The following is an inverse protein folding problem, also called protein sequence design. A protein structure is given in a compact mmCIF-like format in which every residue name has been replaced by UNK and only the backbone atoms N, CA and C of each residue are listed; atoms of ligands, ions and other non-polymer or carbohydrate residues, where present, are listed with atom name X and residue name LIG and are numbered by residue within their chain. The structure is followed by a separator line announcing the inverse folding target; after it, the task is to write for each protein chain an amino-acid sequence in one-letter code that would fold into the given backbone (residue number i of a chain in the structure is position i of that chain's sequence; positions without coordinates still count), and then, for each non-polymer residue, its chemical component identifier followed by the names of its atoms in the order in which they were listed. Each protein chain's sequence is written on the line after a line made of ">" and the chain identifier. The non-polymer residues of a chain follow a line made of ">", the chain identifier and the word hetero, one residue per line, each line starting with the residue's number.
data_IF_106697673273
#
_entry.id   IF_106697673273
#
_cell.length_a   1.000
_cell.length_b   1.000
_cell.length_c   1.000
_cell.angle_alpha   90.00
_cell.angle_beta   90.00
_cell.angle_gamma   90.00
#
_symmetry.space_group_name_H-M   'P 1'
#
loop_
_entity.id
_entity.type
_entity.pdbx_description
1 polymer ?
#
# COMPACT_ATOMS: atom_id res chain seq x y z
N UNK A 1 -3.61 4.51 -27.75
CA UNK A 1 -4.18 4.35 -26.46
C UNK A 1 -4.96 3.87 -26.34
N UNK A 2 -5.02 3.15 -25.22
CA UNK A 2 -5.80 2.30 -24.81
C UNK A 2 -7.39 2.89 -24.09
N UNK A 3 -8.68 2.68 -24.88
CA UNK A 3 -9.30 3.50 -24.09
C UNK A 3 -9.94 2.73 -23.02
N UNK A 4 -9.63 3.59 -21.53
CA UNK A 4 -9.63 3.15 -20.21
C UNK A 4 -10.87 3.28 -20.09
N UNK A 5 -12.01 2.12 -19.53
CA UNK A 5 -13.42 2.71 -18.86
C UNK A 5 -13.40 3.57 -17.79
N UNK A 6 -14.59 4.33 -17.88
CA UNK A 6 -14.93 5.12 -16.87
C UNK A 6 -15.00 4.55 -15.79
N UNK A 7 -14.98 4.79 -14.79
CA UNK A 7 -15.21 4.16 -13.26
C UNK A 7 -15.18 5.29 -12.14
N UNK A 8 -16.14 4.89 -11.37
CA UNK A 8 -16.32 5.86 -10.20
C UNK A 8 -15.73 4.81 -8.96
N UNK A 9 -15.21 5.57 -7.59
CA UNK A 9 -14.40 5.72 -6.66
C UNK A 9 -15.40 5.80 -5.59
N UNK A 10 -16.14 4.94 -4.50
CA UNK A 10 -16.98 4.66 -3.48
C UNK A 10 -16.41 3.86 -2.19
N UNK A 11 -16.49 3.89 -1.15
CA UNK A 11 -16.69 5.41 -0.90
C UNK A 11 -14.74 5.94 -0.63
N UNK A 12 -14.64 6.96 -0.85
CA UNK A 12 -13.66 7.76 -1.16
C UNK A 12 -13.17 8.22 0.51
N UNK A 13 -12.04 7.82 0.92
CA UNK A 13 -11.37 7.95 2.12
C UNK A 13 -10.13 8.10 1.79
N UNK A 14 -9.11 8.26 3.07
CA UNK A 14 -7.59 8.38 2.96
C UNK A 14 -7.32 6.98 2.56
N UNK A 15 -7.54 5.73 2.29
CA UNK A 15 -6.83 5.08 2.17
C UNK A 15 -6.91 4.57 0.96
N UNK A 16 -7.40 5.16 0.08
CA UNK A 16 -7.67 5.15 -1.29
C UNK A 16 -6.70 6.67 -1.84
N UNK A 17 -6.20 7.36 -1.35
CA UNK A 17 -5.34 8.45 -1.79
C UNK A 17 -4.25 8.56 -2.63
N UNK A 18 -3.70 7.29 -2.31
CA UNK A 18 -2.57 7.47 -2.97
C UNK A 18 -2.60 6.60 -4.93
N UNK A 19 -3.77 5.67 -4.74
CA UNK A 19 -4.54 5.21 -5.91
C UNK A 19 -4.93 6.73 -6.70
N UNK A 20 -5.49 7.67 -5.98
CA UNK A 20 -5.99 8.59 -7.04
C UNK A 20 -4.59 9.31 -7.28
N UNK A 21 -3.77 9.56 -6.29
CA UNK A 21 -2.61 10.70 -7.05
C UNK A 21 -1.25 10.08 -7.97
N UNK A 22 -1.65 8.39 -7.90
CA UNK A 22 -1.39 7.43 -9.04
C UNK A 22 -2.26 6.63 -10.18
N UNK A 23 -3.12 7.80 -10.51
CA UNK A 23 -4.08 6.74 -11.06
C UNK A 23 -4.01 6.27 -12.51
N UNK A 24 -2.59 6.77 -12.92
CA UNK A 24 -2.51 6.54 -14.96
C UNK A 24 -1.73 4.89 -14.64
N UNK A 25 -1.60 4.51 -13.45
CA UNK A 25 -1.18 2.68 -13.20
C UNK A 25 -2.68 2.11 -13.27
N UNK A 26 -3.80 2.68 -13.43
CA UNK A 26 -4.31 2.46 -14.07
C UNK A 26 -4.84 1.45 -15.42
N UNK A 27 -3.89 0.21 -15.63
CA UNK A 27 -4.11 -0.14 -16.71
C UNK A 27 -5.98 0.13 -17.88
N UNK A 28 -6.70 -0.08 -17.10
CA UNK A 28 -8.28 -0.65 -17.59
C UNK A 28 -9.27 0.55 -17.43
N UNK A 29 -8.82 1.58 -16.51
CA UNK A 29 -10.09 2.34 -15.97
C UNK A 29 -9.53 3.57 -15.86
N UNK A 30 -10.16 4.67 -16.01
CA UNK A 30 -10.22 6.27 -15.49
C UNK A 30 -11.53 6.27 -14.30
N UNK A 31 -10.62 7.44 -13.64
CA UNK A 31 -11.47 7.90 -12.28
C UNK A 31 -11.61 9.60 -12.27
N UNK A 32 -12.75 9.54 -13.05
CA UNK A 32 -13.30 10.73 -13.13
C UNK A 32 -14.10 11.32 -11.73
N UNK A 33 -14.66 10.78 -11.13
CA UNK A 33 -15.40 11.53 -9.81
C UNK A 33 -15.30 9.95 -8.83
N UNK A 34 -15.06 10.79 -7.64
CA UNK A 34 -15.04 9.88 -6.60
C UNK A 34 -15.56 10.40 -5.06
N UNK A 35 -16.24 9.60 -4.85
CA UNK A 35 -17.63 9.87 -3.67
C UNK A 35 -17.77 9.35 -2.01
N UNK A 36 -17.27 10.14 -1.57
CA UNK A 36 -17.38 10.37 -0.38
C UNK A 36 -18.77 10.10 0.42
N UNK A 37 -19.09 9.28 1.79
CA UNK A 37 -20.97 9.66 2.39
C UNK A 37 -20.80 10.62 2.89
N UNK A 38 -22.20 10.98 2.80
CA UNK A 38 -22.38 12.32 3.61
C UNK A 38 -22.45 11.97 5.00
N UNK A 39 -21.86 12.98 6.23
CA UNK A 39 -21.61 13.01 7.29
C UNK A 39 -19.71 12.78 7.40
N UNK A 40 -19.22 12.44 6.11
CA UNK A 40 -17.56 12.22 6.27
C UNK A 40 -16.84 13.40 6.21
N UNK A 41 -17.39 14.52 6.18
CA UNK A 41 -17.15 15.72 6.14
C UNK A 41 -15.96 15.62 4.80
N UNK A 42 -15.89 15.59 3.85
CA UNK A 42 -15.25 15.62 2.53
C UNK A 42 -15.33 16.11 1.21
N UNK A 43 -16.90 16.16 1.25
CA UNK A 43 -17.96 16.47 0.26
C UNK A 43 -17.72 18.35 0.26
N UNK A 44 -16.88 18.43 -1.35
CA UNK A 44 -16.69 19.82 -2.08
C UNK A 44 -14.86 20.00 -1.68
N UNK A 45 -14.29 18.98 -1.28
CA UNK A 45 -13.02 19.32 -0.92
C UNK A 45 -11.93 18.40 -2.34
N UNK A 46 -10.98 18.82 -2.72
CA UNK A 46 -10.04 17.76 -3.50
C UNK A 46 -9.52 16.60 -2.49
N UNK A 47 -9.87 15.95 -3.75
CA UNK A 47 -8.99 14.35 -3.04
C UNK A 47 -7.96 14.03 -2.82
N UNK A 48 -6.78 15.43 -2.91
CA UNK A 48 -5.52 15.51 -2.12
C UNK A 48 -5.38 16.19 -0.78
N UNK A 49 -5.85 17.48 -1.09
CA UNK A 49 -5.72 18.43 0.42
C UNK A 49 -6.73 17.97 1.21
N UNK A 50 -7.73 17.55 0.73
CA UNK A 50 -8.73 16.93 2.37
C UNK A 50 -7.96 15.76 2.74
N UNK A 51 -6.33 15.08 2.58
CA UNK A 51 -5.35 14.38 3.03
C UNK A 51 -3.95 14.81 3.45
N UNK A 52 -4.23 16.42 3.31
CA UNK A 52 -2.82 16.98 3.44
C UNK A 52 -1.63 16.69 2.10
N UNK A 53 -2.12 16.22 0.93
CA UNK A 53 -1.63 16.16 0.08
C UNK A 53 -1.66 17.64 -0.96
N UNK A 54 -0.67 18.09 -2.29
CA UNK A 54 -1.06 18.49 -2.97
C UNK A 54 -2.39 18.57 -3.93
N UNK A 55 -2.54 19.72 -4.50
CA UNK A 55 -4.60 19.18 -5.04
C UNK A 55 -4.28 18.00 -6.24
N UNK A 56 -5.29 17.17 -6.23
CA UNK A 56 -5.20 16.35 -7.33
C UNK A 56 -5.79 16.98 -8.53
N UNK A 57 -6.93 18.16 -8.51
CA UNK A 57 -7.73 18.53 -9.56
C UNK A 57 -8.83 17.42 -9.34
N UNK A 58 -9.47 16.73 -8.50
CA UNK A 58 -10.55 16.13 -8.41
C UNK A 58 -11.24 16.56 -7.01
N UNK A 59 -12.90 16.97 -7.38
CA UNK A 59 -13.47 17.12 -6.51
C UNK A 59 -14.54 16.04 -5.49
N UNK A 60 -14.56 16.34 -4.50
CA UNK A 60 -15.66 14.91 -3.70
C UNK A 60 -16.91 15.14 -3.76
N UNK A 61 -17.41 14.23 -4.15
CA UNK A 61 -18.55 14.41 -4.46
C UNK A 61 -19.58 13.51 -3.10
N UNK A 62 -20.71 13.87 -2.80
CA UNK A 62 -21.79 12.91 -2.06
C UNK A 62 -23.11 12.12 -2.91
N UNK A 63 -22.80 12.85 -4.00
CA UNK A 63 -24.44 12.23 -4.67
C UNK A 63 -24.02 10.59 -5.97
N UNK A 64 -24.08 9.57 -4.79
CA UNK A 64 -23.95 8.50 -5.58
C UNK A 64 -24.52 8.21 -7.13
N UNK A 65 -26.41 8.42 -7.61
CA UNK A 65 -26.90 8.40 -8.66
C UNK A 65 -26.41 8.57 -9.18
N UNK A 66 -25.98 10.22 -9.50
CA UNK A 66 -25.56 10.99 -10.65
C UNK A 66 -24.37 10.53 -11.34
N UNK A 67 -23.17 9.96 -10.18
CA UNK A 67 -21.75 9.60 -10.83
C UNK A 67 -22.22 8.05 -11.39
N UNK A 68 -22.73 7.38 -10.83
CA UNK A 68 -23.51 6.15 -11.05
C UNK A 68 -23.73 6.02 -12.61
N UNK A 69 -24.81 6.90 -12.98
CA UNK A 69 -25.18 7.10 -14.46
C UNK A 69 -23.99 7.57 -15.27
N UNK A 70 -22.57 7.99 -15.22
CA UNK A 70 -21.51 8.48 -16.03
C UNK A 70 -20.68 7.58 -16.38
N UNK A 71 -20.93 6.53 -15.45
CA UNK A 71 -19.80 5.52 -15.61
C UNK A 71 -20.45 4.35 -15.94
N UNK A 72 -19.23 3.52 -16.29
CA UNK A 72 -19.59 1.72 -16.90
C UNK A 72 -19.40 1.27 -15.25
N UNK A 73 -18.13 1.77 -14.24
CA UNK A 73 -17.78 0.44 -13.54
C UNK A 73 -17.93 1.07 -12.39
N UNK A 74 -18.37 0.65 -10.76
CA UNK A 74 -18.14 1.21 -9.77
C UNK A 74 -17.00 0.17 -9.23
N UNK A 75 -15.55 1.37 -8.63
CA UNK A 75 -15.22 0.58 -7.79
C UNK A 75 -15.63 0.86 -6.35
N UNK A 76 -15.55 -0.54 -5.67
CA UNK A 76 -16.07 -0.36 -4.23
C UNK A 76 -14.98 -0.52 -3.43
N UNK A 77 -14.31 0.98 -2.45
CA UNK A 77 -13.12 0.82 -1.98
C UNK A 77 -13.03 0.17 -0.74
N UNK A 78 -12.31 -0.05 -0.14
CA UNK A 78 -11.70 -0.32 1.29
C UNK A 78 -11.72 0.83 2.47
N UNK A 79 -12.45 0.90 3.28
CA UNK A 79 -12.28 2.18 3.94
C UNK A 79 -12.26 1.88 5.47
N UNK A 80 -11.42 2.18 6.78
CA UNK A 80 -11.25 1.95 7.68
C UNK A 80 -12.36 2.67 8.55
N UNK A 81 -13.10 3.72 8.20
CA UNK A 81 -14.38 4.30 9.23
C UNK A 81 -15.39 3.31 9.37
N UNK A 82 -15.57 3.34 11.01
CA UNK A 82 -16.34 2.26 11.74
C UNK A 82 -18.04 2.66 10.80
N UNK A 83 -18.49 2.06 10.03
CA UNK A 83 -19.63 2.41 9.49
C UNK A 83 -20.40 0.98 8.90
N UNK A 84 -21.87 0.70 8.80
CA UNK A 84 -22.03 -0.58 8.22
C UNK A 84 -21.88 -0.59 7.29
N UNK A 85 -21.38 -1.79 6.62
CA UNK A 85 -21.21 -2.10 4.95
C UNK A 85 -22.70 -2.49 4.77
N UNK A 86 -23.76 -3.24 5.41
CA UNK A 86 -24.83 -3.18 5.22
C UNK A 86 -26.40 -2.19 5.00
N UNK A 87 -25.81 -1.03 5.91
CA UNK A 87 -26.68 0.22 5.81
C UNK A 87 -26.52 0.92 4.57
N UNK A 88 -24.65 1.04 4.76
CA UNK A 88 -23.82 2.14 3.24
C UNK A 88 -23.86 2.27 2.08
N UNK A 89 -22.89 0.77 2.04
CA UNK A 89 -22.43 -0.12 0.79
C UNK A 89 -23.08 -1.10 0.18
N UNK A 90 -23.57 -1.57 1.03
CA UNK A 90 -24.39 -2.98 0.00
C UNK A 90 -25.70 -2.52 -0.80
N UNK A 91 -26.48 -1.26 -0.04
CA UNK A 91 -27.51 -0.44 -1.35
C UNK A 91 -26.82 -0.08 -2.18
N UNK A 92 -25.77 0.90 -2.67
CA UNK A 92 -25.14 1.22 -3.35
C UNK A 92 -24.64 0.04 -4.39
N UNK A 93 -24.04 -1.32 -4.23
CA UNK A 93 -23.81 -1.86 -5.12
C UNK A 93 -25.27 -2.72 -5.41
N UNK A 94 -25.87 -3.11 -4.95
CA UNK A 94 -27.08 -3.19 -5.48
C UNK A 94 -28.09 -2.05 -6.60
N UNK A 95 -27.64 -0.50 -6.08
CA UNK A 95 -28.31 0.11 -7.22
C UNK A 95 -27.33 0.30 -8.18
N UNK A 96 -26.26 -0.08 -8.20
CA UNK A 96 -25.20 -0.31 -9.57
C UNK A 96 -25.45 -1.43 -10.32
N UNK A 97 -25.70 -2.50 -9.72
CA UNK A 97 -26.13 -3.96 -10.36
C UNK A 97 -27.68 -3.46 -10.93
N UNK A 98 -28.58 -3.17 -10.59
CA UNK A 98 -29.62 -2.82 -11.37
C UNK A 98 -29.72 -1.97 -12.57
N UNK A 99 -28.80 -0.90 -11.97
CA UNK A 99 -28.65 0.10 -13.12
C UNK A 99 -27.14 0.21 -14.06
N UNK A 100 -27.26 -1.17 -14.48
CA UNK A 100 -26.13 -2.09 -15.08
C UNK A 100 -24.68 -2.14 -15.49
N UNK A 101 -24.06 -1.80 -14.02
CA UNK A 101 -22.76 -0.76 -13.71
C UNK A 101 -21.75 -2.47 -13.12
N UNK A 102 -20.75 -2.20 -13.87
CA UNK A 102 -19.66 -3.16 -13.67
C UNK A 102 -19.56 -3.02 -12.00
N UNK A 103 -19.09 -4.25 -11.44
CA UNK A 103 -18.72 -4.11 -10.27
C UNK A 103 -17.19 -4.16 -9.85
N UNK A 104 -16.26 -3.65 -9.14
CA UNK A 104 -14.87 -3.91 -8.30
C UNK A 104 -14.88 -4.10 -7.60
N UNK A 105 -14.71 -5.11 -6.30
CA UNK A 105 -15.00 -4.57 -5.04
C UNK A 105 -13.17 -5.05 -4.41
N UNK A 106 -12.94 -4.14 -3.80
CA UNK A 106 -11.79 -3.99 -2.41
C UNK A 106 -12.20 -4.15 -1.08
N UNK A 107 -13.27 -4.17 -0.71
CA UNK A 107 -13.59 -4.32 0.22
C UNK A 107 -13.55 -5.54 1.14
N UNK A 108 -12.75 -5.48 2.65
CA UNK A 108 -13.22 -7.42 3.27
C UNK A 108 -14.41 -7.74 3.31
N UNK A 109 -15.36 -8.23 2.79
CA UNK A 109 -16.62 -8.90 3.36
C UNK A 109 -16.39 -10.51 3.17
N UNK A 110 -17.31 -11.33 3.90
CA UNK A 110 -17.21 -12.40 4.25
C UNK A 110 -17.80 -13.33 2.67
N UNK A 111 -17.61 -14.88 2.40
CA UNK A 111 -18.12 -15.77 1.89
C UNK A 111 -19.35 -15.45 1.69
N UNK A 112 -20.37 -15.34 2.24
CA UNK A 112 -22.15 -15.07 2.19
C UNK A 112 -21.69 -13.92 1.42
N UNK A 113 -21.89 -12.92 1.92
CA UNK A 113 -21.71 -12.03 0.99
C UNK A 113 -21.30 -11.77 -0.27
N UNK A 114 -20.16 -12.28 -0.24
CA UNK A 114 -19.35 -12.35 -1.86
C UNK A 114 -19.76 -13.27 -2.57
N UNK A 115 -20.39 -14.23 -2.11
CA UNK A 115 -21.38 -14.89 -3.30
C UNK A 115 -22.65 -14.36 -3.17
N UNK A 116 -23.83 -13.64 -2.25
CA UNK A 116 -24.41 -13.13 -2.56
C UNK A 116 -24.52 -11.95 -3.95
N UNK A 117 -23.50 -11.07 -3.89
CA UNK A 117 -23.14 -9.61 -4.68
C UNK A 117 -22.93 -10.65 -6.00
N UNK A 118 -22.18 -11.78 -6.20
CA UNK A 118 -21.52 -12.45 -6.88
C UNK A 118 -22.68 -12.89 -8.01
N UNK A 119 -23.90 -13.64 -7.47
CA UNK A 119 -24.91 -14.46 -7.89
C UNK A 119 -25.94 -13.38 -8.22
N UNK A 120 -25.88 -12.16 -7.65
CA UNK A 120 -26.55 -10.86 -8.22
C UNK A 120 -26.18 -10.26 -9.65
N UNK A 121 -24.98 -10.21 -9.43
CA UNK A 121 -24.11 -9.78 -10.80
C UNK A 121 -24.43 -10.26 -12.00
N UNK A 122 -24.87 -11.89 -12.05
CA UNK A 122 -24.74 -13.18 -12.68
C UNK A 122 -25.98 -12.74 -13.30
N UNK A 123 -27.15 -12.23 -12.55
CA UNK A 123 -28.55 -12.43 -12.88
C UNK A 123 -28.86 -11.59 -13.47
N UNK A 124 -27.82 -10.17 -13.52
CA UNK A 124 -28.22 -9.07 -14.31
C UNK A 124 -27.54 -8.67 -15.35
N UNK A 125 -26.26 -9.84 -15.80
CA UNK A 125 -25.48 -10.01 -16.70
C UNK A 125 -24.27 -8.51 -16.32
N UNK A 126 -23.81 -8.45 -15.08
CA UNK A 126 -22.86 -7.76 -14.81
C UNK A 126 -21.10 -8.33 -14.29
N UNK A 127 -20.75 -7.15 -14.88
CA UNK A 127 -19.16 -8.13 -14.55
C UNK A 127 -18.85 -8.01 -12.98
N UNK A 128 -18.67 -8.80 -12.51
CA UNK A 128 -17.94 -8.40 -10.91
C UNK A 128 -16.42 -8.84 -10.79
N UNK A 129 -15.51 -8.51 -10.06
CA UNK A 129 -14.30 -8.79 -9.73
C UNK A 129 -13.94 -8.50 -8.27
N UNK A 130 -13.63 -9.55 -7.24
CA UNK A 130 -13.62 -9.13 -5.82
C UNK A 130 -11.68 -9.23 -6.09
N UNK A 131 -11.14 -8.48 -5.89
CA UNK A 131 -9.56 -8.37 -5.09
C UNK A 131 -8.89 -8.76 -3.79
N UNK A 132 -9.84 -8.54 -2.72
CA UNK A 132 -9.68 -9.27 -1.81
C UNK A 132 -9.72 -10.74 -2.17
N UNK A 133 -10.80 -11.47 -2.77
CA UNK A 133 -10.86 -12.95 -2.67
C UNK A 133 -9.99 -13.33 -4.30
N UNK A 134 -9.38 -12.29 -5.11
CA UNK A 134 -8.98 -12.42 -6.31
C UNK A 134 -7.42 -13.48 -5.73
N UNK A 135 -7.69 -14.63 -6.25
CA UNK A 135 -7.20 -15.96 -5.89
C UNK A 135 -5.53 -15.94 -7.29
N UNK A 136 -5.24 -14.80 -7.49
CA UNK A 136 -3.88 -14.33 -8.15
C UNK A 136 -2.69 -14.80 -7.22
N UNK A 137 -2.64 -15.46 -6.19
CA UNK A 137 -2.04 -16.24 -4.99
C UNK A 137 -1.84 -17.73 -5.80
N UNK A 138 -3.06 -17.99 -6.54
CA UNK A 138 -2.94 -19.15 -6.72
C UNK A 138 -1.56 -19.40 -8.39
N UNK A 139 -1.34 -18.42 -8.98
CA UNK A 139 -0.11 -18.42 -9.56
C UNK A 139 1.55 -19.09 -8.93
N UNK A 140 1.38 -19.19 -8.07
CA UNK A 140 2.67 -19.16 -6.94
C UNK A 140 2.04 -19.59 -5.96
N UNK A 141 0.78 -19.93 -5.14
CA UNK A 141 0.01 -21.62 -4.10
C UNK A 141 0.31 -22.64 -4.88
N UNK A 142 -0.21 -22.71 -6.24
CA UNK A 142 -0.42 -23.97 -6.94
C UNK A 142 1.04 -24.82 -7.23
N UNK A 143 1.99 -24.39 -7.49
CA UNK A 143 3.62 -24.58 -7.65
C UNK A 143 5.05 -23.96 -6.79
N UNK A 144 4.13 -24.26 -5.67
CA UNK A 144 5.15 -24.36 -4.25
C UNK A 144 5.36 -25.90 -4.41
N UNK A 145 6.09 -26.46 -5.35
CA UNK A 145 5.75 -27.49 -5.62
C UNK A 145 6.97 -28.57 -4.06
N UNK A 146 5.88 -29.65 -2.75
CA UNK A 146 6.28 -30.03 -1.91
C UNK A 146 7.98 -30.60 -1.82
N UNK A 147 8.53 -30.78 -2.70
CA UNK A 147 9.84 -30.89 -2.50
C UNK A 147 10.71 -29.57 -2.70
N UNK A 148 10.55 -28.59 -2.77
CA UNK A 148 11.14 -27.09 -1.95
C UNK A 148 10.86 -26.65 -0.65
N UNK A 149 9.77 -27.11 -0.10
CA UNK A 149 9.11 -26.50 1.00
C UNK A 149 9.83 -27.03 2.02
N UNK A 150 10.27 -28.43 1.91
CA UNK A 150 10.91 -28.73 3.35
C UNK A 150 12.64 -28.61 3.18
N UNK A 151 13.11 -27.84 2.24
CA UNK A 151 14.34 -27.59 2.44
C UNK A 151 14.79 -26.06 3.09
N UNK A 152 15.35 -25.52 4.24
CA UNK A 152 15.55 -24.49 4.52
C UNK A 152 16.68 -23.32 4.16
N UNK A 153 16.26 -23.18 3.24
CA UNK A 153 16.89 -22.87 1.86
C UNK A 153 16.41 -21.60 1.51
N UNK A 154 17.57 -20.58 1.09
CA UNK A 154 17.05 -19.25 0.50
C UNK A 154 17.53 -19.34 -0.90
N UNK A 155 16.67 -19.09 -1.58
CA UNK A 155 17.05 -18.61 -3.40
C UNK A 155 17.77 -17.10 -3.49
N UNK A 156 18.89 -17.28 -4.08
CA UNK A 156 19.25 -15.98 -4.60
C UNK A 156 18.81 -15.07 -5.54
N UNK A 157 18.20 -14.13 -4.83
CA UNK A 157 17.32 -13.46 -6.43
C UNK A 157 18.36 -12.07 -6.48
N UNK A 158 18.68 -11.87 -7.50
CA UNK A 158 19.55 -11.01 -8.97
C UNK A 158 19.06 -9.86 -9.03
N UNK A 159 17.99 -9.80 -8.80
CA UNK A 159 16.95 -8.09 -9.43
C UNK A 159 17.13 -7.49 -8.36
N UNK A 160 17.98 -6.28 -8.26
CA UNK A 160 18.11 -5.49 -7.16
C UNK A 160 16.30 -5.09 -6.54
N UNK A 161 16.48 -5.03 -5.05
CA UNK A 161 15.40 -4.86 -4.38
C UNK A 161 15.67 -3.57 -3.18
N UNK A 162 14.61 -2.79 -3.90
CA UNK A 162 14.40 -1.54 -2.87
C UNK A 162 12.80 -2.20 -1.82
N UNK A 163 13.65 -1.80 -0.61
CA UNK A 163 13.02 -2.72 0.79
C UNK A 163 12.15 -1.15 1.86
N UNK A 164 10.93 -1.13 1.33
CA UNK A 164 10.45 0.31 1.59
C UNK A 164 9.45 0.07 3.47
N UNK A 165 10.06 0.03 4.15
CA UNK A 165 9.51 0.03 5.81
C UNK A 165 9.01 1.24 6.76
N UNK A 166 8.57 1.09 7.85
CA UNK A 166 7.75 2.51 8.47
C UNK A 166 8.15 1.58 9.91
N UNK A 167 7.98 2.51 11.10
CA UNK A 167 7.61 3.09 12.42
C UNK A 167 6.53 2.31 12.67
N UNK A 168 5.86 2.27 11.76
CA UNK A 168 4.28 1.96 12.24
C UNK A 168 3.54 2.02 10.82
N UNK A 169 1.72 1.60 10.71
CA UNK A 169 1.08 1.85 9.81
C UNK A 169 0.88 3.44 9.26
N UNK A 170 0.27 4.19 8.38
CA UNK A 170 0.16 5.71 8.31
C UNK A 170 1.24 6.16 7.99
N UNK A 171 2.33 5.69 7.73
CA UNK A 171 3.72 5.98 7.19
C UNK A 171 3.79 5.94 6.11
N UNK A 172 2.84 6.54 4.92
CA UNK A 172 2.87 6.80 3.80
C UNK A 172 3.55 5.75 2.84
N UNK A 173 3.91 4.75 3.38
CA UNK A 173 4.70 3.71 2.71
C UNK A 173 4.21 3.23 1.36
N UNK A 174 2.69 3.10 0.99
CA UNK A 174 2.04 2.85 -0.30
C UNK A 174 2.58 3.65 -1.25
N UNK A 175 2.59 5.06 -0.73
CA UNK A 175 2.44 5.77 -1.71
C UNK A 175 4.31 6.30 -2.09
N UNK A 176 5.20 5.95 -1.42
CA UNK A 176 6.63 5.36 -1.61
C UNK A 176 6.42 4.84 -2.55
N UNK A 177 6.09 3.18 -2.49
CA UNK A 177 6.16 2.38 -3.13
C UNK A 177 5.56 2.99 -4.83
N UNK A 178 4.44 3.25 -4.54
CA UNK A 178 3.36 3.95 -6.33
C UNK A 178 4.38 4.76 -6.82
N UNK A 179 5.16 5.77 -6.18
CA UNK A 179 5.54 6.86 -6.40
C UNK A 179 7.03 6.23 -7.21
N UNK A 180 7.53 5.35 -6.36
CA UNK A 180 9.10 4.85 -6.94
C UNK A 180 8.47 3.75 -8.10
N UNK A 181 7.52 2.91 -8.65
CA UNK A 181 7.03 2.58 -9.27
C UNK A 181 6.56 3.27 -10.66
N UNK A 182 5.93 4.34 -10.36
CA UNK A 182 5.93 5.71 -11.28
C UNK A 182 7.34 5.80 -12.34
N UNK A 183 8.36 6.60 -11.06
CA UNK A 183 9.15 7.08 -12.06
C UNK A 183 10.08 6.01 -12.66
N UNK A 184 10.30 4.23 -12.03
CA UNK A 184 10.87 3.52 -12.75
C UNK A 184 10.10 3.31 -13.99
N UNK A 185 8.83 3.25 -14.19
CA UNK A 185 8.26 2.73 -15.18
C UNK A 185 8.42 4.22 -16.36
N UNK A 186 8.40 5.18 -16.12
CA UNK A 186 8.44 6.42 -17.04
C UNK A 186 10.03 6.09 -17.44
N UNK A 187 11.15 5.48 -16.61
CA UNK A 187 12.39 5.82 -17.50
C UNK A 187 12.79 4.72 -18.26
N UNK A 188 11.47 3.53 -18.32
CA UNK A 188 11.66 2.71 -19.03
C UNK A 188 12.04 1.30 -19.06
N UNK A 189 11.96 1.13 -17.14
CA UNK A 189 12.29 0.24 -16.58
C UNK A 189 10.75 -0.97 -16.48
N UNK A 190 11.40 -2.30 -15.93
CA UNK A 190 10.45 -2.99 -16.04
C UNK A 190 10.55 -3.71 -14.47
N UNK A 191 9.59 -3.18 -13.86
CA UNK A 191 9.35 -3.05 -12.17
C UNK A 191 8.46 -4.34 -11.78
N UNK A 192 8.90 -5.19 -10.94
CA UNK A 192 8.21 -5.85 -9.92
C UNK A 192 7.94 -5.52 -8.62
N UNK A 193 6.55 -5.37 -8.34
CA UNK A 193 6.06 -5.56 -6.93
C UNK A 193 5.74 -6.05 -5.85
N UNK A 194 5.72 -5.93 -5.16
CA UNK A 194 4.72 -6.52 -3.73
C UNK A 194 4.63 -5.00 -2.76
N UNK A 195 2.97 -5.14 -2.76
CA UNK A 195 2.51 -3.94 -1.95
C UNK A 195 1.94 -4.42 -1.04
N UNK A 196 2.00 -3.17 0.15
CA UNK A 196 1.15 -2.89 1.38
C UNK A 196 0.25 -2.93 1.35
N UNK A 197 -1.32 -2.93 0.46
CA UNK A 197 -2.51 -2.95 0.20
C UNK A 197 -3.25 -4.17 -0.09
N UNK A 198 -4.04 -4.70 -0.81
CA UNK A 198 -4.74 -5.68 -0.62
C UNK A 198 -5.40 -5.65 -2.08
N UNK A 199 -5.52 -4.67 -2.70
CA UNK A 199 -5.87 -4.39 -3.60
C UNK A 199 -4.79 -3.62 -4.66
N UNK A 200 -3.72 -4.17 -4.71
CA UNK A 200 -2.76 -3.78 -5.61
C UNK A 200 -2.62 -4.53 -7.36
N UNK A 201 -3.68 -6.03 -6.83
CA UNK A 201 -3.34 -6.21 -8.40
C UNK A 201 -4.85 -5.39 -9.33
N UNK A 202 -5.35 -4.37 -8.58
CA UNK A 202 -6.04 -2.90 -9.52
C UNK A 202 -4.83 -2.61 -10.17
N UNK A 203 -3.55 -2.16 -9.40
CA UNK A 203 -2.95 -1.36 -10.15
C UNK A 203 -1.80 -2.95 -10.80
N UNK A 204 -2.42 -3.69 -11.19
CA UNK A 204 -1.09 -4.23 -12.16
C UNK A 204 0.23 -5.19 -11.22
N UNK A 205 -0.02 -4.93 -9.87
CA UNK A 205 1.40 -5.80 -9.24
C UNK A 205 0.89 -6.64 -8.36
N UNK A 206 1.49 -7.54 -7.17
CA UNK A 206 0.98 -7.91 -6.25
C UNK A 206 0.79 -7.31 -4.75
N UNK A 207 -0.23 -7.92 -4.32
CA UNK A 207 -0.25 -7.54 -2.71
C UNK A 207 0.19 -8.98 -1.88
N UNK A 208 0.86 -8.05 -0.54
CA UNK A 208 1.48 -9.26 -0.08
C UNK A 208 0.67 -10.70 0.07
N UNK A 209 1.89 -11.80 0.32
CA UNK A 209 1.17 -13.01 0.06
C UNK A 209 0.46 -12.98 1.24
N UNK A 210 -0.71 -13.58 1.43
CA UNK A 210 -1.40 -13.88 2.61
C UNK A 210 -1.11 -15.01 3.48
N UNK A 211 -0.32 -16.04 3.14
CA UNK A 211 0.39 -17.23 3.91
C UNK A 211 1.23 -16.20 4.90
N UNK A 212 1.70 -15.33 4.53
CA UNK A 212 2.47 -14.48 5.36
C UNK A 212 2.10 -14.21 6.87
N UNK A 213 0.08 -13.88 7.26
CA UNK A 213 -0.58 -13.51 8.34
C UNK A 213 -1.23 -15.07 9.11
N UNK A 214 -0.64 -16.33 8.13
CA UNK A 214 -1.38 -17.57 8.39
C UNK A 214 -0.48 -18.27 9.35
N UNK A 215 -1.44 -18.21 10.62
CA UNK A 215 -1.14 -19.21 11.91
C UNK A 215 -1.09 -20.98 11.97
N UNK A 216 -1.06 -21.43 11.00
CA UNK A 216 -1.05 -22.42 10.68
C UNK A 216 0.38 -22.91 9.96
N UNK A 217 1.30 -21.94 9.69
CA UNK A 217 2.42 -21.88 8.79
C UNK A 217 3.52 -21.67 9.99
N UNK A 218 4.36 -22.42 10.15
CA UNK A 218 5.58 -21.52 10.84
C UNK A 218 5.66 -20.89 10.38
N UNK A 219 7.33 -19.85 11.14
CA UNK A 219 7.55 -18.40 10.64
C UNK A 219 9.18 -18.78 9.43
N UNK A 220 9.75 -19.98 10.39
CA UNK A 220 10.67 -20.56 9.50
C UNK A 220 10.43 -20.43 7.92
N UNK A 221 8.88 -21.29 7.73
CA UNK A 221 8.39 -21.77 6.43
C UNK A 221 7.93 -20.94 5.57
N UNK A 222 7.34 -19.76 6.70
CA UNK A 222 6.83 -17.91 5.79
C UNK A 222 8.37 -17.89 5.32
N UNK A 223 9.59 -17.56 6.04
CA UNK A 223 10.73 -16.78 5.09
C UNK A 223 10.96 -18.04 4.55
N UNK A 224 11.24 -19.19 3.68
CA UNK A 224 11.06 -19.61 3.19
C UNK A 224 10.39 -19.63 1.79
N UNK A 225 9.03 -19.47 1.94
CA UNK A 225 8.08 -19.55 0.97
C UNK A 225 7.73 -17.96 0.60
N UNK A 226 8.13 -17.01 1.39
CA UNK A 226 7.85 -15.80 0.84
C UNK A 226 9.41 -15.25 0.19
N UNK A 227 10.87 -15.76 0.62
CA UNK A 227 11.94 -15.76 -0.74
C UNK A 227 11.56 -16.88 -2.01
N UNK A 228 11.00 -17.73 -1.52
CA UNK A 228 10.43 -18.82 -2.84
C UNK A 228 9.59 -17.73 -3.70
N UNK A 229 8.20 -16.90 -3.32
CA UNK A 229 7.45 -16.32 -4.23
C UNK A 229 8.21 -14.60 -4.75
N UNK A 230 9.23 -14.32 -4.44
CA UNK A 230 10.17 -13.18 -5.04
C UNK A 230 10.81 -13.50 -5.72
N UNK A 231 11.28 -14.97 -5.49
CA UNK A 231 12.22 -15.79 -6.49
C UNK A 231 11.02 -15.80 -8.11
N UNK A 232 10.09 -16.53 -7.78
CA UNK A 232 9.69 -16.93 -8.81
C UNK A 232 8.88 -15.46 -9.93
N UNK A 233 8.67 -14.67 -9.12
CA UNK A 233 8.17 -13.33 -9.34
C UNK A 233 9.56 -12.49 -10.67
N UNK A 234 10.91 -12.98 -9.98
CA UNK A 234 11.56 -12.45 -10.52
C UNK A 234 11.91 -13.01 -11.46
N UNK A 235 11.56 -14.32 -11.67
CA UNK A 235 11.78 -15.56 -12.96
C UNK A 235 10.98 -14.90 -13.98
N UNK A 236 9.40 -15.31 -13.46
CA UNK A 236 8.23 -15.22 -14.80
C UNK A 236 8.35 -13.38 -15.16
N UNK A 237 8.34 -12.44 -14.34
CA UNK A 237 8.21 -10.95 -14.46
C UNK A 237 9.54 -10.75 -15.38
N UNK A 238 10.82 -11.44 -14.99
CA UNK A 238 11.86 -10.76 -15.64
C UNK A 238 11.82 -9.51 -15.27
N UNK A 239 11.60 -8.56 -14.10
CA UNK A 239 11.81 -7.24 -13.84
C UNK A 239 13.32 -6.90 -13.80
N UNK A 240 13.54 -5.44 -13.96
CA UNK A 240 15.05 -5.04 -13.78
C UNK A 240 15.27 -4.24 -11.95
N UNK A 241 14.12 -3.97 -11.69
CA UNK A 241 14.32 -3.95 -10.27
C UNK A 241 12.60 -4.17 -9.51
N UNK A 242 13.05 -4.91 -8.32
CA UNK A 242 11.63 -4.89 -7.01
C UNK A 242 11.57 -4.34 -6.00
N UNK A 243 10.11 -3.70 -5.64
CA UNK A 243 9.79 -3.21 -4.94
C UNK A 243 9.15 -3.79 -4.53
N UNK A 244 9.26 -4.00 -2.76
CA UNK A 244 8.64 -4.79 -1.43
C UNK A 244 8.64 -3.91 -0.34
N UNK A 245 7.22 -3.68 -0.57
CA UNK A 245 6.57 -2.83 1.33
C UNK A 245 6.56 -3.96 2.48
N UNK A 246 6.78 -3.33 3.71
CA UNK A 246 6.22 -4.12 4.66
C UNK A 246 5.47 -3.56 5.05
N UNK A 247 4.40 -4.38 5.55
CA UNK A 247 3.05 -3.80 6.33
C UNK A 247 3.05 -3.41 7.64
N UNK A 248 2.59 -3.07 7.83
CA UNK A 248 2.28 -3.03 9.74
C UNK A 248 3.46 -1.62 9.86
N UNK A 249 4.38 -2.13 10.79
CA UNK A 249 5.77 -1.70 11.51
C UNK A 249 6.36 -2.09 12.23
N UNK A 250 7.77 -1.98 12.61
CA UNK A 250 9.05 -3.10 12.85
C UNK A 250 9.20 -2.80 14.31
N UNK A 251 8.26 -2.33 15.03
CA UNK A 251 8.85 -2.66 16.21
C UNK A 251 7.35 -2.09 17.14
N UNK A 252 6.70 -2.32 18.06
CA UNK A 252 6.64 -1.88 19.21
C UNK A 252 5.95 -0.54 19.35
N UNK A 253 5.07 0.68 18.80
CA UNK A 253 5.15 1.76 18.76
C UNK A 253 4.76 2.00 20.24
N UNK A 254 4.09 1.21 20.98
CA UNK A 254 3.65 1.42 22.57
C UNK A 254 2.61 0.38 23.16
N UNK A 255 2.75 -0.39 24.09
CA UNK A 255 2.13 -1.00 24.44
C UNK A 255 0.52 -1.54 23.93
N UNK A 256 0.17 -0.98 23.67
CA UNK A 256 -1.33 -0.51 22.88
C UNK A 256 -0.81 -1.06 21.28
N UNK A 257 -0.63 -0.09 20.93
CA UNK A 257 0.07 -0.31 18.88
C UNK A 257 1.22 -1.25 19.44
N UNK A 258 1.18 -2.58 19.25
CA UNK A 258 2.27 -3.24 19.08
C UNK A 258 3.43 -3.65 18.55
N UNK A 259 2.46 -2.97 16.79
CA UNK A 259 2.86 -3.13 15.17
C UNK A 259 3.41 -4.75 14.89
N UNK A 260 2.33 -5.39 16.32
CA UNK A 260 2.80 -6.93 15.77
C UNK A 260 4.36 -7.68 16.18
N UNK A 261 4.71 -6.85 17.20
CA UNK A 261 6.34 -6.60 17.40
C UNK A 261 7.63 -6.59 16.08
N UNK A 262 6.80 -5.80 15.02
CA UNK A 262 7.68 -6.22 13.69
C UNK A 262 7.92 -7.66 13.47
N UNK A 263 7.34 -8.57 13.69
CA UNK A 263 7.54 -10.40 13.25
C UNK A 263 7.34 -10.20 11.70
N UNK A 264 6.54 -9.65 11.06
CA UNK A 264 6.31 -9.53 9.95
C UNK A 264 7.67 -8.90 8.90
N UNK A 265 8.01 -8.00 9.41
CA UNK A 265 9.18 -7.52 9.32
C UNK A 265 10.29 -8.41 9.51
N UNK A 266 10.42 -9.24 10.47
CA UNK A 266 11.91 -9.45 10.79
C UNK A 266 11.60 -10.90 9.91
N UNK A 267 10.35 -11.68 9.88
CA UNK A 267 10.18 -12.85 8.42
C UNK A 267 10.74 -12.52 6.62
N UNK A 268 10.32 -10.80 6.50
CA UNK A 268 10.46 -10.18 5.78
C UNK A 268 12.38 -10.16 5.08
N UNK A 269 12.41 -9.71 6.13
CA UNK A 269 14.25 -9.23 6.04
C UNK A 269 15.28 -10.70 6.36
N UNK A 270 14.60 -11.99 7.10
CA UNK A 270 15.35 -13.37 6.73
C UNK A 270 15.02 -13.95 5.62
N UNK A 271 13.98 -13.25 4.50
CA UNK A 271 13.70 -14.25 3.06
C UNK A 271 14.16 -13.12 2.21
N UNK A 272 14.77 -12.11 2.19
CA UNK A 272 15.45 -11.27 1.13
C UNK A 272 16.60 -10.43 1.38
N UNK A 273 17.20 -9.78 0.91
CA UNK A 273 18.37 -8.97 1.16
C UNK A 273 18.26 -7.52 0.30
N UNK A 274 18.37 -6.17 0.88
CA UNK A 274 17.71 -5.63 0.14
C UNK A 274 18.88 -4.91 -0.64
N UNK A 275 18.77 -4.11 -1.50
CA UNK A 275 20.16 -3.14 -2.25
C UNK A 275 19.87 -1.76 -2.00
N UNK A 276 18.55 -1.27 -1.56
CA UNK A 276 18.10 0.19 -0.87
C UNK A 276 17.03 -0.30 -0.42
N UNK A 277 17.04 0.93 0.71
CA UNK A 277 16.10 0.49 1.60
C UNK A 277 15.51 2.35 2.50
N UNK A 278 14.30 1.85 1.87
CA UNK A 278 13.53 3.16 2.87
C UNK A 278 13.24 3.23 3.60
N UNK A 279 13.15 4.27 4.74
CA UNK A 279 12.47 3.61 5.96
C UNK A 279 11.40 5.05 6.62
N UNK A 280 10.26 4.85 6.76
CA UNK A 280 9.26 6.05 6.94
C UNK A 280 8.86 6.28 8.44
N UNK A 281 8.78 7.47 8.69
CA UNK A 281 8.20 7.41 10.16
C UNK A 281 7.08 8.52 10.11
N UNK A 282 6.38 8.59 11.07
CA UNK A 282 5.41 9.60 11.87
C UNK A 282 6.14 11.20 11.51
N UNK A 283 5.31 11.88 11.39
CA UNK A 283 5.53 13.28 11.52
C UNK A 283 5.54 13.69 12.91
N UNK A 284 7.00 14.05 14.03
CA UNK A 284 7.06 14.66 14.79
C UNK A 284 8.39 15.54 15.05
N UNK A 285 8.28 16.25 15.86
CA UNK A 285 9.76 17.02 16.24
C UNK A 285 10.88 16.12 16.88
N UNK A 286 11.07 15.59 15.85
CA UNK A 286 12.24 13.87 16.46
C UNK A 286 13.77 15.18 16.11
N UNK A 287 14.74 15.02 17.21
CA UNK A 287 15.85 14.75 17.12
C UNK A 287 17.12 14.43 16.59
N UNK A 288 17.98 14.21 15.79
CA UNK A 288 19.12 13.82 14.64
C UNK A 288 19.51 12.28 15.25
N UNK A 289 19.36 12.38 17.22
CA UNK A 289 19.93 11.13 17.22
C UNK A 289 18.92 10.15 17.81
N UNK A 290 17.14 9.95 17.54
CA UNK A 290 15.98 9.40 17.13
C UNK A 290 16.68 8.96 15.55
N UNK A 291 17.08 9.39 14.95
CA UNK A 291 17.30 8.58 13.51
C UNK A 291 18.45 7.82 13.55
N UNK A 292 18.93 8.48 14.48
CA UNK A 292 20.52 7.77 14.33
C UNK A 292 20.27 6.33 15.05
N UNK A 293 19.42 5.99 16.70
CA UNK A 293 19.23 5.51 17.27
C UNK A 293 18.44 3.96 16.16
N UNK A 294 17.42 4.68 15.58
CA UNK A 294 16.21 3.96 14.08
C UNK A 294 17.10 3.42 13.32
N UNK A 295 18.41 4.10 13.18
CA UNK A 295 19.41 3.01 12.05
C UNK A 295 19.91 2.31 12.32
N UNK A 296 20.68 2.20 14.10
CA UNK A 296 21.24 1.28 14.48
C UNK A 296 20.19 0.10 15.08
N UNK A 297 18.90 0.17 14.92
CA UNK A 297 17.92 -0.85 16.02
C UNK A 297 17.71 -1.52 14.02
N UNK A 298 17.81 -0.56 13.00
CA UNK A 298 17.28 -1.74 12.11
C UNK A 298 18.29 -2.53 11.82
N UNK A 299 19.47 -1.69 11.32
CA UNK A 299 20.67 -2.84 11.03
C UNK A 299 20.90 -4.16 11.92
N UNK A 300 20.84 -3.70 13.18
CA UNK A 300 21.24 -4.93 13.98
C UNK A 300 19.93 -6.12 14.40
N UNK A 301 18.66 -5.46 13.99
CA UNK A 301 17.64 -6.14 14.19
C UNK A 301 17.60 -7.27 12.56
N UNK A 302 17.46 -6.44 11.83
CA UNK A 302 17.06 -6.84 10.16
C UNK A 302 18.32 -6.79 8.89
N UNK A 303 19.31 -6.81 9.88
CA UNK A 303 20.93 -6.55 8.65
C UNK A 303 20.92 -6.25 7.80
N UNK A 304 20.50 -5.07 7.54
CA UNK A 304 20.55 -4.12 6.29
C UNK A 304 20.43 -2.44 7.07
N UNK A 305 21.28 -1.23 6.20
CA UNK A 305 21.25 0.06 6.76
C UNK A 305 20.37 0.19 5.81
N UNK A 306 19.64 1.57 6.83
CA UNK A 306 18.73 3.14 5.94
C UNK A 306 19.23 3.60 4.93
N UNK A 307 18.99 3.70 3.71
CA UNK A 307 19.53 4.51 2.65
C UNK A 307 18.67 5.80 2.87
N UNK A 308 17.54 5.99 3.06
CA UNK A 308 17.06 7.53 3.45
C UNK A 308 15.66 7.32 4.21
N UNK A 309 15.13 8.03 4.47
CA UNK A 309 14.18 8.41 5.29
C UNK A 309 12.42 9.21 4.81
N UNK A 310 11.59 8.69 4.76
CA UNK A 310 10.39 9.79 4.50
C UNK A 310 9.59 9.82 6.11
N UNK A 311 9.81 11.83 6.33
CA UNK A 311 8.47 11.76 7.04
C UNK A 311 6.97 11.48 6.83
N UNK A 312 6.48 11.46 7.04
CA UNK A 312 4.84 10.96 6.28
C UNK A 312 4.01 12.85 7.03
N UNK A 313 3.21 12.69 6.49
CA UNK A 313 2.58 13.44 7.20
C UNK A 313 1.03 13.31 8.11
N UNK A 314 1.55 11.92 9.00
CA UNK A 314 0.60 11.64 9.50
C UNK A 314 1.59 11.75 11.47
N UNK A 315 0.70 12.44 12.34
CA UNK A 315 1.19 12.22 14.00
C UNK A 315 0.24 11.22 14.24
N UNK A 316 0.92 11.00 15.38
CA UNK A 316 0.26 9.79 16.81
C UNK A 316 -0.75 11.00 17.28
N UNK A 317 -2.13 10.54 17.33
CA UNK A 317 -2.76 11.32 18.58
C UNK A 317 -2.45 10.75 19.92
N UNK A 318 -1.71 11.38 20.54
CA UNK A 318 -1.39 10.59 22.17
C UNK A 318 -2.87 10.99 23.18
N UNK A 319 -3.64 11.88 23.01
CA UNK A 319 -4.53 12.26 23.62
C UNK A 319 -6.03 11.64 23.15
N UNK A 320 -5.97 11.74 22.02
CA UNK A 320 -7.75 10.79 21.90
C UNK A 320 -7.35 8.96 21.49
N UNK A 321 -6.10 9.04 21.51
CA UNK A 321 -6.16 7.38 21.71
C UNK A 321 -6.18 6.41 23.07
N UNK A 322 -5.73 7.62 23.94
CA UNK A 322 -5.94 6.86 25.36
C UNK A 322 -6.83 7.42 25.99
N UNK A 323 -7.57 8.09 25.56
CA UNK A 323 -9.37 8.02 26.57
C UNK A 323 -9.96 7.52 24.81
N UNK A 324 -9.71 6.73 24.08
CA UNK A 324 -11.02 5.77 23.36
C UNK A 324 -10.20 4.27 23.93
N UNK A 325 -9.26 3.99 24.17
CA UNK A 325 -8.56 2.57 24.48
C UNK A 325 -9.43 2.17 25.89
N UNK A 326 -10.05 2.86 26.72
CA UNK A 326 -10.82 2.87 27.68
C UNK A 326 -11.93 2.43 27.91
N UNK A 327 -12.45 2.60 26.25
CA UNK A 327 -13.95 2.40 26.33
C UNK A 327 -14.67 1.42 25.07
N UNK A 328 -13.66 -0.17 25.22
CA UNK A 328 -13.93 -1.06 24.71
C UNK A 328 -13.61 -1.35 23.48
N UNK A 329 -12.74 -0.79 22.61
CA UNK A 329 -11.71 -0.98 21.29
C UNK A 329 -10.77 -0.07 21.66
N UNK A 330 -9.69 -0.71 20.61
CA UNK A 330 -8.04 -0.10 20.79
C UNK A 330 -8.38 0.55 19.34
N UNK A 331 -8.88 2.15 19.51
CA UNK A 331 -9.22 3.08 18.33
C UNK A 331 -7.29 3.93 18.46
N UNK A 332 -7.12 3.73 17.52
CA UNK A 332 -5.69 4.38 17.19
C UNK A 332 -6.35 5.51 16.02
N UNK A 333 -5.67 6.94 16.46
CA UNK A 333 -5.86 8.41 15.88
C UNK A 333 -4.79 9.01 15.98
N UNK A 334 -4.88 9.40 14.80
CA UNK A 334 -3.91 10.13 13.71
C UNK A 334 -4.35 11.74 13.29
N UNK A 335 -3.44 12.63 13.58
CA UNK A 335 -3.45 13.76 13.25
C UNK A 335 -2.39 14.10 11.88
N UNK A 336 -3.73 14.45 10.48
CA UNK A 336 -2.98 14.90 9.40
C UNK A 336 -2.67 16.27 9.26
N UNK A 337 -1.17 16.58 8.85
CA UNK A 337 -0.44 18.09 8.59
C UNK A 337 -0.64 18.07 7.34
N UNK A 338 -0.67 19.35 6.34
CA UNK A 338 -0.44 19.64 5.12
C UNK A 338 1.15 19.15 5.08
N UNK A 339 1.50 18.78 3.66
CA UNK A 339 2.93 18.05 3.33
C UNK A 339 3.49 19.37 3.31
N UNK A 340 3.54 20.76 2.74
CA UNK A 340 4.14 22.04 2.73
C UNK A 340 4.56 21.57 4.23
N UNK A 341 3.81 22.17 5.22
CA UNK A 341 4.02 22.29 6.45
C UNK A 341 5.26 20.98 7.06
N UNK A 342 4.81 20.04 6.47
CA UNK A 342 6.21 18.81 7.24
C UNK A 342 7.38 18.90 6.62
N UNK A 343 7.07 19.30 5.34
CA UNK A 343 7.95 19.70 4.18
C UNK A 343 9.11 20.64 4.90
N UNK A 344 8.58 21.40 5.18
CA UNK A 344 9.38 22.78 5.97
C UNK A 344 9.90 22.80 7.28
N UNK A 345 9.65 21.76 8.14
CA UNK A 345 9.58 21.72 9.52
C UNK A 345 10.42 19.76 9.56
N UNK A 346 11.25 19.28 8.61
CA UNK A 346 12.25 17.87 8.35
C UNK A 346 12.98 18.85 9.00
N UNK A 347 13.82 17.96 9.90
CA UNK A 347 15.01 18.01 10.40
C UNK A 347 16.39 17.76 8.88
N UNK A 348 17.45 18.13 9.14
CA UNK A 348 18.41 18.05 7.97
C UNK A 348 19.42 16.79 8.59
N UNK A 349 19.86 15.64 8.06
CA UNK A 349 19.88 14.45 8.46
C UNK A 349 21.14 13.96 7.77
N UNK A 350 22.44 13.74 8.24
CA UNK A 350 23.39 12.23 7.00
C UNK A 350 22.66 11.96 6.42
N UNK A 351 21.66 10.90 7.18
CA UNK A 351 20.88 10.41 5.62
C UNK A 351 19.47 11.21 4.99
N UNK A 352 19.56 11.38 3.95
CA UNK A 352 18.52 11.61 2.96
C UNK A 352 17.35 11.40 3.91
N UNK A 353 16.40 12.74 3.73
CA UNK A 353 15.40 12.46 4.56
C UNK A 353 14.21 13.85 3.50
N UNK A 354 12.98 12.88 3.39
CA UNK A 354 12.24 13.13 2.57
C UNK A 354 10.77 13.22 2.75
N UNK A 355 10.14 14.32 2.09
CA UNK A 355 8.36 14.07 2.14
C UNK A 355 7.64 13.35 0.66
N UNK A 356 7.33 12.46 0.80
CA UNK A 356 7.09 11.91 -0.76
C UNK A 356 5.65 12.56 -0.72
N UNK A 357 5.08 12.85 -0.22
CA UNK A 357 4.29 14.29 -0.86
C UNK A 357 4.26 15.78 -1.50
N UNK A 358 5.44 15.71 -1.09
CA UNK A 358 6.28 17.09 -1.87
C UNK A 358 6.69 16.10 -3.27
N UNK A 359 6.54 17.16 -4.59
CA UNK A 359 6.93 16.42 -5.55
C UNK A 359 8.68 16.56 -6.11
N UNK A 360 8.96 17.62 -5.16
CA UNK A 360 10.64 18.08 -5.45
C UNK A 360 11.44 16.45 -4.62
N UNK A 361 10.75 16.83 -3.70
CA UNK A 361 11.37 15.55 -2.37
C UNK A 361 10.92 14.02 -2.55
N UNK A 362 9.67 13.89 -3.78
CA UNK A 362 9.83 12.70 -4.45
C UNK A 362 10.76 12.00 -5.18
N UNK A 363 10.62 13.72 -6.56
CA UNK A 363 11.48 13.13 -7.29
C UNK A 363 13.15 12.75 -6.82
N UNK A 364 13.85 13.32 -5.64
CA UNK A 364 14.77 13.55 -5.35
C UNK A 364 15.10 12.32 -4.52
N UNK A 365 14.18 11.56 -3.91
CA UNK A 365 14.21 10.34 -3.21
C UNK A 365 14.06 9.14 -4.46
N UNK A 366 14.09 9.22 -5.52
CA UNK A 366 13.84 8.24 -6.90
C UNK A 366 14.63 8.65 -7.33
N UNK A 367 15.36 9.68 -7.79
CA UNK A 367 17.18 9.90 -8.06
C UNK A 367 17.90 9.89 -7.14
N UNK A 368 18.07 9.65 -6.35
CA UNK A 368 18.78 8.69 -5.11
C UNK A 368 18.96 7.34 -4.79
N UNK A 369 17.54 6.70 -5.21
CA UNK A 369 17.69 5.50 -5.10
C UNK A 369 17.80 4.78 -6.53
N UNK A 370 17.84 5.41 -7.95
CA UNK A 370 18.38 4.81 -8.83
C UNK A 370 19.63 4.60 -9.27
N UNK A 371 20.57 6.21 -8.48
CA UNK A 371 21.43 6.47 -8.76
C UNK A 371 22.27 5.51 -8.19
N UNK A 372 21.98 5.03 -6.84
CA UNK A 372 22.50 3.94 -5.44
C UNK A 372 22.65 2.40 -6.23
N UNK A 373 21.43 2.47 -6.85
CA UNK A 373 20.93 0.54 -7.83
C UNK A 373 22.37 0.80 -8.55
N UNK A 374 22.51 1.83 -9.52
CA UNK A 374 22.64 2.07 -11.11
C UNK A 374 24.19 1.71 -10.47
N UNK A 375 24.97 2.43 -9.19
CA UNK A 375 26.02 2.14 -8.81
C UNK A 375 26.98 0.76 -8.55
N UNK A 376 25.80 -0.29 -8.25
CA UNK A 376 26.03 -1.74 -8.12
C UNK A 376 26.42 -2.09 -9.46
N UNK A 377 25.84 -1.39 -10.50
CA UNK A 377 26.00 -2.57 -11.59
C UNK A 377 27.64 -2.00 -12.15
N UNK A 378 28.31 -1.10 -11.83
CA UNK A 378 30.00 -0.76 -12.14
C UNK A 378 30.67 -1.43 -11.36
N UNK A 379 30.83 -1.76 -9.88
CA UNK A 379 30.73 -2.81 -9.47
C UNK A 379 31.65 -4.49 -10.01
N UNK A 380 30.84 -4.92 -10.73
CA UNK A 380 31.13 -6.03 -10.88
C UNK A 380 31.86 -6.51 -12.54
N UNK A 381 32.51 -5.42 -13.02
CA UNK A 381 33.43 -5.24 -13.94
C UNK A 381 35.34 -5.37 -13.52
N UNK A 382 35.24 -6.03 -12.37
CA UNK A 382 36.34 -5.85 -11.82
C UNK A 382 36.91 -7.60 -11.26
#
# INVERSE_FOLDING_TARGET
>A
MQIKEKAVLYPYDNEFTPLINHQYLLAKHSIDKIISPRGWGMCGKDAGSAFGCTNFGLKICDNFEVACNECSTIIFSDFKKDTSFEELIFPKIEYSINTKKNIINTIGINEEIDKQIASLCERNNVLYINYRKCKHNNCINTIIDDQYINLERISKIRTPIILVLGISEKTNKFEIQLSLRENFIRKGYKVGQIGTRSYCELLGFHSMPQFIYDTNISESKKITLFNYYVKKMELIEKPDVIIIGVPGGVMPFNDILTNKFGITAYEISQAIIPDAVVFSTLYEKYLPSFYEDLSRSVKYKFGFDIDCFNLSNNQFDWESSKTKTTLVENITEFITYDSDYVTTNKCELSIPNYNILDNNDSNEMFEYIENKLSGYGEVNYF
#
